data_IF_272543815101
#
_entry.id   IF_272543815101
#
_cell.length_a   1.000
_cell.length_b   1.000
_cell.length_c   1.000
_cell.angle_alpha   90.00
_cell.angle_beta   90.00
_cell.angle_gamma   90.00
#
_symmetry.space_group_name_H-M   'P 1'
#
loop_
_entity.id
_entity.type
_entity.pdbx_description
1 polymer ?
#
# COMPACT_ATOMS: atom_id res chain seq x y z
N UNK A 1 1.12 -12.55 -36.21
CA UNK A 1 2.76 -12.14 -36.26
C UNK A 1 2.28 -11.02 -35.28
N UNK A 2 1.83 -10.75 -33.96
CA UNK A 2 1.86 -9.99 -33.10
C UNK A 2 2.43 -10.67 -31.93
N UNK A 3 3.03 -9.71 -30.74
CA UNK A 3 3.35 -8.34 -30.46
C UNK A 3 4.22 -8.03 -29.83
N UNK A 4 5.69 -7.27 -30.66
CA UNK A 4 6.88 -7.16 -30.35
C UNK A 4 6.57 -6.05 -29.45
N UNK A 5 5.98 -5.16 -29.49
CA UNK A 5 5.72 -3.79 -28.44
C UNK A 5 4.90 -4.40 -27.49
N UNK A 6 4.24 -5.55 -27.02
CA UNK A 6 4.31 -6.17 -25.74
C UNK A 6 5.06 -6.87 -24.96
N UNK A 7 5.97 -7.36 -25.79
CA UNK A 7 7.32 -7.72 -24.79
C UNK A 7 8.04 -6.65 -24.74
N UNK A 8 8.77 -5.78 -25.90
CA UNK A 8 8.92 -4.30 -25.16
C UNK A 8 8.36 -3.83 -23.85
N UNK A 9 7.23 -3.71 -23.65
CA UNK A 9 6.64 -2.78 -22.82
C UNK A 9 6.20 -3.58 -21.77
N UNK A 10 6.66 -5.13 -21.57
CA UNK A 10 6.30 -6.00 -20.44
C UNK A 10 8.02 -5.52 -19.50
N UNK A 11 9.23 -5.57 -20.90
CA UNK A 11 10.41 -6.00 -20.46
C UNK A 11 10.54 -4.52 -19.70
N UNK A 12 10.25 -3.11 -20.69
CA UNK A 12 10.43 -2.13 -19.65
C UNK A 12 9.14 -1.79 -18.07
N UNK A 13 8.26 -2.64 -17.98
CA UNK A 13 7.14 -2.58 -16.90
C UNK A 13 8.14 -3.31 -15.81
N UNK A 14 8.92 -4.46 -16.30
CA UNK A 14 9.54 -5.38 -15.23
C UNK A 14 10.80 -4.17 -14.53
N UNK A 15 11.77 -3.83 -15.91
CA UNK A 15 12.59 -2.99 -15.02
C UNK A 15 12.29 -1.93 -14.38
N UNK A 16 11.60 -1.42 -14.80
CA UNK A 16 10.81 -0.35 -13.77
C UNK A 16 10.10 -1.11 -12.42
N UNK A 17 9.63 -2.00 -12.36
CA UNK A 17 9.38 -2.50 -11.05
C UNK A 17 10.22 -3.04 -10.10
N UNK A 18 11.42 -3.76 -10.93
CA UNK A 18 12.86 -4.16 -10.19
C UNK A 18 13.39 -3.09 -9.51
N UNK A 19 13.29 -1.65 -10.49
CA UNK A 19 14.34 -0.56 -9.44
C UNK A 19 13.25 0.35 -8.64
N UNK A 20 12.21 0.02 -8.22
CA UNK A 20 11.33 0.12 -7.49
C UNK A 20 11.82 -0.21 -5.60
N UNK A 21 12.11 0.97 -4.62
CA UNK A 21 12.51 1.03 -4.03
C UNK A 21 11.17 0.47 -3.21
N UNK A 22 10.12 0.45 -3.05
CA UNK A 22 8.38 0.04 -2.58
C UNK A 22 8.68 -1.69 -3.27
N UNK A 23 8.58 -1.90 -4.17
CA UNK A 23 8.67 -3.23 -4.84
C UNK A 23 9.70 -4.28 -4.08
N UNK A 24 10.82 -3.83 -3.89
CA UNK A 24 11.86 -4.31 -2.86
C UNK A 24 11.65 -4.17 -1.69
N UNK A 25 11.18 -3.67 -0.90
CA UNK A 25 10.44 -3.65 0.61
C UNK A 25 8.82 -4.37 0.69
N UNK A 26 7.94 -4.81 -0.92
CA UNK A 26 7.25 -6.00 -0.56
C UNK A 26 7.71 -7.28 -0.41
N UNK A 27 8.86 -7.54 -1.43
CA UNK A 27 9.70 -8.65 -1.36
C UNK A 27 10.01 -8.90 -0.52
N UNK A 28 11.28 -7.77 0.26
CA UNK A 28 11.81 -8.43 1.56
C UNK A 28 11.01 -8.78 3.06
N UNK A 29 9.35 -8.24 2.70
CA UNK A 29 8.47 -8.56 3.88
C UNK A 29 7.92 -10.07 3.52
N UNK A 30 7.72 -10.07 1.91
CA UNK A 30 6.97 -11.03 1.85
C UNK A 30 8.13 -13.01 2.34
N UNK A 31 9.17 -12.47 2.15
CA UNK A 31 10.18 -13.37 2.31
C UNK A 31 10.22 -13.57 3.89
N UNK A 32 10.43 -12.41 4.69
CA UNK A 32 10.32 -12.43 5.87
C UNK A 32 9.11 -13.09 6.59
N UNK A 33 7.87 -13.02 5.56
CA UNK A 33 6.42 -13.47 6.35
C UNK A 33 6.74 -15.27 6.08
N UNK A 34 6.73 -15.71 4.67
CA UNK A 34 7.36 -17.21 4.81
C UNK A 34 8.41 -17.47 5.68
N UNK A 35 9.20 -17.12 5.69
CA UNK A 35 10.40 -17.64 6.34
C UNK A 35 10.16 -17.63 8.03
N UNK A 36 9.37 -16.97 8.25
CA UNK A 36 8.82 -16.49 9.63
C UNK A 36 10.15 -15.82 10.58
N UNK A 37 10.98 -15.28 9.72
CA UNK A 37 11.83 -14.42 10.12
C UNK A 37 11.64 -13.10 11.45
N UNK A 38 11.81 -13.20 13.04
CA UNK A 38 11.22 -12.57 13.48
C UNK A 38 11.48 -10.76 13.57
N UNK A 39 10.41 -10.14 13.51
CA UNK A 39 10.92 -8.72 13.09
C UNK A 39 11.62 -8.26 14.36
N UNK A 40 12.78 -7.75 14.11
CA UNK A 40 13.73 -7.34 14.84
C UNK A 40 13.28 -5.74 15.10
N UNK A 41 12.98 -4.93 14.24
CA UNK A 41 12.50 -4.12 14.81
C UNK A 41 10.95 -4.01 15.24
N UNK A 42 11.07 -3.49 16.57
CA UNK A 42 9.10 -3.09 17.29
C UNK A 42 8.29 -2.00 16.76
N UNK A 43 7.69 -2.92 15.56
CA UNK A 43 6.51 -2.40 15.51
C UNK A 43 5.77 -1.36 15.42
N UNK A 44 5.59 -1.08 16.69
CA UNK A 44 5.02 0.55 17.27
C UNK A 44 6.11 0.56 18.29
N UNK A 45 6.96 1.43 18.05
CA UNK A 45 8.03 2.31 18.92
C UNK A 45 8.58 1.64 19.77
N UNK A 46 8.53 0.67 20.41
CA UNK A 46 8.87 0.07 21.53
C UNK A 46 7.92 -0.16 22.55
N UNK A 47 6.61 -0.56 22.15
CA UNK A 47 5.40 -1.22 22.78
C UNK A 47 4.23 -0.24 22.63
N UNK A 48 3.95 0.70 21.98
CA UNK A 48 2.57 1.77 21.40
C UNK A 48 1.67 0.70 21.01
N UNK A 49 0.86 0.07 22.12
CA UNK A 49 -0.25 -0.05 21.77
C UNK A 49 -1.18 0.54 21.23
N UNK A 50 -1.19 1.40 20.37
CA UNK A 50 -2.38 2.41 19.85
C UNK A 50 -2.34 2.80 18.05
N UNK A 51 -3.72 3.05 18.06
CA UNK A 51 -4.21 3.20 16.49
C UNK A 51 -2.50 3.54 15.67
N UNK A 52 -2.72 3.15 14.90
CA UNK A 52 -1.23 3.40 13.50
C UNK A 52 -1.81 4.38 12.97
N UNK A 53 -0.48 5.34 12.42
CA UNK A 53 -0.91 6.26 11.57
C UNK A 53 -1.75 6.27 10.32
N UNK A 54 -2.02 5.16 9.70
CA UNK A 54 -2.54 4.49 8.78
C UNK A 54 -3.96 4.51 9.30
N UNK A 55 -4.24 4.49 10.35
CA UNK A 55 -5.59 4.12 11.02
C UNK A 55 -6.59 5.46 10.95
N UNK A 56 -5.58 6.70 11.81
CA UNK A 56 -6.04 7.71 12.03
C UNK A 56 -6.22 8.09 10.54
N UNK A 57 -5.20 8.21 9.57
CA UNK A 57 -5.38 8.39 8.02
C UNK A 57 -6.93 7.79 7.30
N UNK A 58 -7.11 6.63 7.47
CA UNK A 58 -8.08 6.02 7.01
C UNK A 58 -9.31 6.31 7.80
N UNK A 59 -9.44 7.22 9.18
CA UNK A 59 -10.65 7.53 9.71
C UNK A 59 -10.99 8.96 8.98
N UNK A 60 -10.25 9.75 8.85
CA UNK A 60 -10.01 11.31 8.53
C UNK A 60 -10.64 10.84 7.04
N UNK A 61 -10.17 10.37 5.74
CA UNK A 61 -11.01 10.02 4.66
C UNK A 61 -12.06 9.49 4.96
N UNK A 62 -12.25 9.19 5.71
CA UNK A 62 -14.14 8.26 6.00
C UNK A 62 -14.88 9.16 6.52
N UNK A 63 -14.29 10.11 7.05
CA UNK A 63 -14.88 11.24 7.77
C UNK A 63 -15.24 12.44 6.99
N UNK A 64 -14.13 12.72 5.74
CA UNK A 64 -14.08 13.43 4.39
C UNK A 64 -15.48 13.20 3.58
N UNK A 65 -14.91 11.78 3.40
CA UNK A 65 -16.04 11.05 1.98
C UNK A 65 -17.23 11.09 3.16
N UNK A 66 -17.79 10.95 4.33
CA UNK A 66 -19.28 11.04 4.50
C UNK A 66 -19.66 12.52 4.97
N UNK A 67 -18.54 13.32 4.93
CA UNK A 67 -18.96 15.22 4.89
C UNK A 67 -19.46 15.27 3.25
N UNK A 68 -18.77 15.12 2.13
CA UNK A 68 -19.38 15.30 0.94
C UNK A 68 -20.12 14.48 0.50
N UNK A 69 -20.85 13.31 1.14
CA UNK A 69 -21.96 12.68 0.52
C UNK A 69 -23.30 13.46 1.05
N UNK A 70 -23.09 14.17 2.40
CA UNK A 70 -24.27 13.82 3.01
C UNK A 70 -24.44 15.33 2.75
N UNK A 71 -23.79 16.38 2.07
CA UNK A 71 -24.11 17.52 0.98
C UNK A 71 -25.41 17.20 0.32
N UNK A 72 -25.82 16.01 -0.35
CA UNK A 72 -26.60 15.42 -1.48
C UNK A 72 -27.84 14.47 -0.82
N UNK A 73 -28.48 14.95 0.29
CA UNK A 73 -30.17 15.10 0.41
C UNK A 73 -30.46 15.77 -0.16
N UNK A 74 -31.91 15.35 -0.80
CA UNK A 74 -32.75 16.05 -1.68
C UNK A 74 -33.66 16.82 -0.38
N UNK A 75 -33.87 17.78 -0.24
CA UNK A 75 -34.84 18.15 0.86
C UNK A 75 -36.16 17.85 0.58
N UNK A 76 -36.82 17.48 1.40
CA UNK A 76 -38.05 16.94 1.16
C UNK A 76 -39.18 17.57 0.44
#
# INVERSE_FOLDING_TARGET
MGLPWFALFEAWAVVKLIRSPTFNRAVQKAYRKIHRIPDMEAKNGGGRTGPTTFDHFRDELKDQFRELTWQKRPPK
#
